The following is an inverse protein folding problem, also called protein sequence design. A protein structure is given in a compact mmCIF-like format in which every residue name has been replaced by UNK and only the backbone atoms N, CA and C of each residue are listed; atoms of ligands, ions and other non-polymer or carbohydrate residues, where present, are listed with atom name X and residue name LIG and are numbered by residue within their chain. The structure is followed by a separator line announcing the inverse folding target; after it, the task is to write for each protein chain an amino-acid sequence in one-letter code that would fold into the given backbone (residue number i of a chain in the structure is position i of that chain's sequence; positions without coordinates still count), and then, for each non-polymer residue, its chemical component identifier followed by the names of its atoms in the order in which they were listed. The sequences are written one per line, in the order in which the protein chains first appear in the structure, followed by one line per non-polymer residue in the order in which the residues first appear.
data_IF_696548679712
#
_entry.id   IF_696548679712
#
_cell.length_a   1.000
_cell.length_b   1.000
_cell.length_c   1.000
_cell.angle_alpha   90.00
_cell.angle_beta   90.00
_cell.angle_gamma   90.00
#
_symmetry.space_group_name_H-M   'P 1'
#
loop_
_entity.id
_entity.type
_entity.pdbx_description
1 polymer ?
#
# COMPACT_ATOMS: atom_id res chain seq x y z
N UNK A 1 18.23 9.08 -12.74
CA UNK A 1 17.20 8.31 -12.95
C UNK A 1 17.01 6.92 -12.16
N UNK A 2 17.90 6.33 -11.36
CA UNK A 2 17.71 5.18 -10.85
C UNK A 2 17.36 6.11 -9.05
N UNK A 3 17.46 7.03 -8.88
CA UNK A 3 17.20 8.05 -7.53
C UNK A 3 15.68 8.02 -7.46
N UNK A 4 15.40 8.59 -8.45
CA UNK A 4 13.96 8.74 -8.90
C UNK A 4 12.65 7.28 -8.92
N UNK A 5 13.60 6.37 -9.60
CA UNK A 5 12.91 4.99 -9.58
C UNK A 5 12.55 4.64 -7.77
N UNK A 6 13.61 4.72 -7.16
CA UNK A 6 13.81 4.54 -5.63
C UNK A 6 12.72 5.17 -4.89
N UNK A 7 13.23 6.66 -5.43
CA UNK A 7 11.86 7.50 -4.46
C UNK A 7 10.54 7.31 -4.87
N UNK A 8 10.11 7.06 -6.10
CA UNK A 8 8.82 6.35 -6.10
C UNK A 8 8.48 5.02 -6.02
N UNK A 9 9.21 4.15 -6.13
CA UNK A 9 8.99 2.87 -5.44
C UNK A 9 8.29 3.01 -3.78
N UNK A 10 9.56 3.65 -3.03
CA UNK A 10 9.46 3.81 -1.92
C UNK A 10 8.25 4.46 -1.35
N UNK A 11 7.65 5.75 -2.17
CA UNK A 11 6.29 6.62 -2.00
C UNK A 11 5.36 5.65 -2.55
N UNK A 12 5.21 4.66 -3.32
CA UNK A 12 3.85 3.95 -3.56
C UNK A 12 3.56 3.26 -2.76
N UNK A 13 4.95 2.21 -2.12
CA UNK A 13 4.85 1.06 -0.91
C UNK A 13 3.97 1.94 0.67
N UNK A 14 4.42 2.99 0.75
CA UNK A 14 3.86 3.94 1.77
C UNK A 14 2.29 4.71 1.44
N UNK A 15 2.44 4.44 0.40
CA UNK A 15 0.75 4.84 0.08
C UNK A 15 -0.07 3.82 -0.10
N UNK A 16 0.55 2.50 -0.05
CA UNK A 16 -0.41 1.65 -0.05
C UNK A 16 -0.64 1.18 0.79
N UNK A 17 0.49 0.98 2.05
CA UNK A 17 0.41 0.70 3.56
C UNK A 17 -0.72 2.35 4.03
N UNK A 18 -0.51 3.15 3.68
CA UNK A 18 -1.46 4.03 4.34
C UNK A 18 -2.85 4.15 3.64
N UNK A 19 -3.04 3.94 2.70
CA UNK A 19 -4.53 3.96 1.58
C UNK A 19 -4.86 2.00 2.53
N UNK A 20 -4.42 1.54 2.79
CA UNK A 20 -4.82 0.10 3.35
C UNK A 20 -5.16 0.26 4.33
N UNK A 21 -4.28 0.93 5.54
CA UNK A 21 -4.95 0.70 7.31
C UNK A 21 -6.28 1.94 7.04
N UNK A 22 -5.88 3.01 6.06
CA UNK A 22 -7.04 3.99 5.74
C UNK A 22 -8.79 3.46 5.68
N UNK A 23 -8.71 2.48 4.78
CA UNK A 23 -9.23 1.97 4.04
C UNK A 23 -9.89 0.44 5.10
N UNK A 24 -9.07 -0.22 5.66
CA UNK A 24 -9.33 -1.47 6.82
C UNK A 24 -9.77 -0.81 8.35
N UNK A 25 -9.79 0.88 8.43
CA UNK A 25 -10.63 1.47 9.60
C UNK A 25 -11.59 1.91 9.24
N UNK A 26 -11.74 2.36 7.96
CA UNK A 26 -13.41 2.42 7.43
C UNK A 26 -14.33 1.42 7.08
N UNK A 27 -13.82 0.22 7.07
CA UNK A 27 -14.76 -0.67 6.28
C UNK A 27 -14.52 -1.62 7.97
N UNK A 28 -13.82 -1.77 8.51
CA UNK A 28 -13.67 -2.90 10.22
C UNK A 28 -13.56 -2.55 11.06
N UNK A 29 -13.40 -1.31 11.76
CA UNK A 29 -13.73 -0.72 12.87
C UNK A 29 -14.48 -1.35 13.86
N UNK A 30 -15.92 -1.11 13.15
CA UNK A 30 -16.86 -1.46 14.23
C UNK A 30 -16.92 -3.33 14.75
N UNK A 31 -16.25 -4.10 13.80
CA UNK A 31 -16.10 -5.29 13.98
C UNK A 31 -15.07 -5.80 14.55
N UNK A 32 -14.16 -5.18 14.22
CA UNK A 32 -12.40 -5.75 14.74
C UNK A 32 -11.82 -4.62 15.93
N UNK A 33 -12.51 -3.44 16.33
CA UNK A 33 -11.87 -2.83 17.16
C UNK A 33 -10.95 -1.68 15.87
N UNK A 34 -10.70 -0.47 16.08
CA UNK A 34 -10.25 0.51 15.20
C UNK A 34 -8.97 0.32 15.38
N UNK A 35 -7.52 -0.16 16.36
CA UNK A 35 -6.31 -0.46 15.87
C UNK A 35 -6.04 -1.59 15.28
N UNK A 36 -7.31 -2.78 15.63
CA UNK A 36 -6.40 -3.96 14.46
C UNK A 36 -7.23 -3.85 13.54
N UNK A 37 -8.43 -3.13 12.70
CA UNK A 37 -8.95 -2.82 11.64
C UNK A 37 -8.05 -2.33 10.94
N UNK A 38 -7.52 -1.34 11.42
CA UNK A 38 -5.88 -0.41 10.88
C UNK A 38 -4.56 -1.03 10.31
N UNK A 39 -4.54 -2.56 11.81
CA UNK A 39 -3.48 -2.94 10.99
C UNK A 39 -3.49 -3.88 10.11
N UNK A 40 -4.63 -4.52 10.35
CA UNK A 40 -5.11 -5.74 9.17
C UNK A 40 -5.48 -4.88 8.20
N UNK A 41 -5.89 -3.38 7.93
CA UNK A 41 -6.34 -3.02 6.87
C UNK A 41 -4.77 -2.37 6.21
N UNK A 42 -3.37 -2.19 6.94
CA UNK A 42 -2.01 -2.09 6.32
C UNK A 42 -1.18 -3.07 6.17
N UNK A 43 -2.03 -4.45 6.77
CA UNK A 43 -1.22 -5.38 6.07
C UNK A 43 -1.74 -5.90 4.76
N UNK A 44 -3.06 -5.74 4.58
CA UNK A 44 -3.60 -6.28 2.67
C UNK A 44 -3.46 -5.00 2.33
N UNK A 45 -3.24 -4.10 2.27
CA UNK A 45 -2.81 -2.64 1.76
C UNK A 45 -1.47 -3.00 1.36
N UNK A 46 -0.75 -3.33 1.83
CA UNK A 46 1.10 -3.55 1.86
C UNK A 46 0.94 -4.82 0.52
N UNK A 47 0.08 -5.91 0.65
CA UNK A 47 0.42 -6.95 -0.15
C UNK A 47 -0.42 -6.90 -1.27
N UNK A 48 -1.59 -6.31 -1.34
CA UNK A 48 -2.17 -5.71 -2.85
C UNK A 48 -1.64 -4.51 -3.61
N UNK A 49 -1.27 -3.23 -2.46
CA UNK A 49 -1.10 -2.57 -3.36
C UNK A 49 0.54 -2.44 -3.64
N UNK A 50 1.21 -3.03 -2.47
CA UNK A 50 2.58 -3.30 -2.94
C UNK A 50 2.92 -4.14 -4.17
N UNK A 51 2.20 -5.65 -4.21
CA UNK A 51 2.39 -5.84 -5.84
C UNK A 51 2.35 -5.19 -6.84
N UNK A 52 0.86 -3.90 -7.09
CA UNK A 52 0.34 -3.40 -7.65
C UNK A 52 1.67 -2.57 -8.03
N UNK A 53 2.33 -1.56 -6.79
CA UNK A 53 3.79 -0.91 -6.61
C UNK A 53 4.68 -1.74 -8.18
N UNK A 54 5.14 -2.76 -7.34
CA UNK A 54 5.90 -3.37 -8.25
C UNK A 54 5.72 -3.67 -9.65
N UNK A 55 4.30 -4.50 -10.16
CA UNK A 55 4.33 -4.30 -11.27
C UNK A 55 3.94 -3.01 -12.25
N UNK A 56 3.50 -2.11 -11.46
CA UNK A 56 3.38 -0.90 -12.44
C UNK A 56 4.67 -0.07 -12.54
N UNK A 57 5.55 -0.30 -12.02
CA UNK A 57 7.23 0.13 -12.07
C UNK A 57 7.75 -0.92 -12.98
N UNK A 58 7.55 -2.56 -12.91
CA UNK A 58 8.00 -3.32 -13.96
C UNK A 58 7.83 -2.63 -15.77
N UNK A 59 6.16 -2.35 -15.64
CA UNK A 59 5.38 -2.26 -17.14
C UNK A 59 5.98 -0.69 -17.39
N UNK A 60 6.51 0.40 -16.27
CA UNK A 60 7.18 1.08 -17.07
C UNK A 60 8.36 1.38 -17.18
N UNK A 61 9.67 0.22 -16.60
CA UNK A 61 10.54 0.44 -17.06
C UNK A 61 10.36 -0.34 -18.90
N UNK A 62 9.58 -1.27 -18.79
CA UNK A 62 9.08 -2.05 -20.57
C UNK A 62 8.68 -1.20 -21.47
N UNK A 63 8.21 -0.48 -20.67
CA UNK A 63 6.99 0.26 -22.32
C UNK A 63 7.67 1.51 -21.90
#
# INVERSE_FOLDING_TARGET
MVTTIAIAFVAGIVGALGAGALSGLRIGKEALGAELAAYMGALYGFLAGGLAVVLTLIITIIV
#
